data_IF_166592109984
#
_entry.id   IF_166592109984
#
_cell.length_a   1.000
_cell.length_b   1.000
_cell.length_c   1.000
_cell.angle_alpha   90.00
_cell.angle_beta   90.00
_cell.angle_gamma   90.00
#
_symmetry.space_group_name_H-M   'P 1'
#
loop_
_entity.id
_entity.type
_entity.pdbx_description
1 polymer ?
#
# COMPACT_ATOMS: atom_id res chain seq x y z
N UNK A 1 -13.88 -11.10 -0.42
CA UNK A 1 -12.87 -11.06 -1.77
C UNK A 1 -12.27 -9.78 -0.93
N UNK A 2 -10.99 -9.65 -0.72
CA UNK A 2 -10.34 -8.64 -0.28
C UNK A 2 -10.63 -7.45 -1.19
N UNK A 3 -11.26 -6.11 -1.19
CA UNK A 3 -10.94 -5.47 -2.88
C UNK A 3 -9.15 -5.35 -2.72
N UNK A 4 -8.91 -5.05 -4.07
CA UNK A 4 -7.65 -4.42 -4.29
C UNK A 4 -7.40 -3.06 -4.84
N UNK A 5 -6.88 -2.27 -3.60
CA UNK A 5 -7.70 -0.72 -3.88
C UNK A 5 -6.36 -0.09 -4.87
N UNK A 6 -5.25 -1.26 -5.07
CA UNK A 6 -4.22 -0.43 -5.89
C UNK A 6 -3.71 -1.59 -6.96
N UNK A 7 -4.90 -2.17 -7.22
CA UNK A 7 -4.73 -2.82 -9.11
C UNK A 7 -4.61 -1.71 -10.16
N UNK A 8 -5.59 -0.57 -10.06
CA UNK A 8 -5.02 0.46 -11.24
C UNK A 8 -4.03 0.68 -10.92
N UNK A 9 -3.16 1.01 -10.30
CA UNK A 9 -2.31 1.77 -10.05
C UNK A 9 -0.89 0.40 -10.12
N UNK A 10 -1.14 -0.46 -10.19
CA UNK A 10 0.10 -1.51 -10.24
C UNK A 10 -0.29 -1.94 -11.59
N UNK A 11 -1.66 -2.00 -12.75
CA UNK A 11 -1.49 -1.67 -13.62
C UNK A 11 -1.00 -0.85 -14.48
N UNK A 12 -0.93 0.32 -14.37
CA UNK A 12 -0.45 1.33 -14.78
C UNK A 12 1.27 1.30 -15.13
N UNK A 13 1.73 0.76 -13.96
CA UNK A 13 3.31 0.76 -14.00
C UNK A 13 3.42 -0.52 -14.85
N UNK A 14 2.89 -1.33 -15.49
CA UNK A 14 3.20 -2.76 -15.73
C UNK A 14 2.57 -2.18 -17.34
N UNK A 15 1.57 -1.41 -17.47
CA UNK A 15 1.70 -0.83 -19.31
C UNK A 15 2.75 0.72 -19.19
N UNK A 16 3.38 1.20 -18.47
CA UNK A 16 4.31 2.24 -18.94
C UNK A 16 5.81 0.86 -18.77
N UNK A 17 5.74 0.03 -18.06
CA UNK A 17 6.94 -0.65 -18.49
C UNK A 17 6.55 -1.63 -20.06
N UNK A 18 5.62 -1.53 -20.39
CA UNK A 18 5.29 -2.82 -21.43
C UNK A 18 5.68 -1.06 -22.39
N UNK A 19 5.42 -0.31 -22.28
CA UNK A 19 5.56 1.05 -23.28
C UNK A 19 7.49 0.96 -23.35
N UNK A 20 7.97 1.00 -22.20
CA UNK A 20 9.89 1.35 -22.44
C UNK A 20 10.07 0.26 -23.09
N UNK A 21 9.49 -1.13 -23.04
CA UNK A 21 9.99 -2.23 -23.17
C UNK A 21 9.84 -2.81 -24.99
N UNK A 22 8.93 -2.12 -25.18
CA UNK A 22 8.72 -1.97 -26.80
C UNK A 22 7.95 -3.31 -27.29
N UNK A 23 7.01 -3.51 -27.98
CA UNK A 23 5.86 -4.15 -28.42
C UNK A 23 6.58 -5.66 -28.75
N UNK A 24 7.67 -5.79 -29.60
CA UNK A 24 8.16 -7.01 -29.83
C UNK A 24 8.52 -8.26 -28.38
N UNK A 25 9.04 -7.36 -27.46
CA UNK A 25 9.77 -7.97 -25.87
C UNK A 25 8.48 -8.60 -25.34
N UNK A 26 7.63 -6.97 -25.13
CA UNK A 26 6.41 -7.14 -24.18
C UNK A 26 5.50 -8.65 -24.98
N UNK A 27 5.21 -8.60 -25.87
CA UNK A 27 4.94 -9.80 -26.23
C UNK A 27 5.80 -11.19 -26.14
N UNK A 28 6.49 -11.01 -25.89
CA UNK A 28 7.58 -12.14 -26.00
C UNK A 28 7.56 -12.69 -24.27
N UNK A 29 7.36 -12.07 -23.47
CA UNK A 29 7.17 -11.83 -22.21
C UNK A 29 5.34 -12.36 -21.45
N UNK A 30 4.85 -12.31 -22.63
CA UNK A 30 3.61 -12.62 -22.42
C UNK A 30 2.81 -12.51 -21.35
N UNK A 31 1.00 -12.81 -21.42
CA UNK A 31 0.10 -12.09 -20.76
C UNK A 31 0.20 -12.66 -19.19
N UNK A 32 0.41 -14.16 -19.10
CA UNK A 32 0.96 -14.66 -17.31
C UNK A 32 1.62 -13.72 -16.76
N UNK A 33 2.78 -13.92 -17.14
CA UNK A 33 3.84 -12.90 -16.60
C UNK A 33 3.35 -11.88 -16.34
N UNK A 34 3.41 -10.69 -17.08
CA UNK A 34 2.83 -9.25 -16.87
C UNK A 34 1.42 -9.56 -16.11
N UNK A 35 0.62 -10.22 -15.88
CA UNK A 35 0.04 -10.39 -14.71
C UNK A 35 0.03 -10.41 -13.17
N UNK A 36 1.13 -11.93 -13.48
CA UNK A 36 2.24 -12.01 -12.59
C UNK A 36 2.72 -10.51 -11.42
N UNK A 37 3.39 -9.80 -12.82
CA UNK A 37 4.09 -8.60 -12.44
C UNK A 37 3.19 -7.62 -11.81
N UNK A 38 1.90 -7.41 -12.29
CA UNK A 38 0.81 -6.53 -11.64
C UNK A 38 0.27 -6.78 -10.31
N UNK A 39 -0.06 -8.54 -10.16
CA UNK A 39 0.10 -8.98 -8.31
C UNK A 39 1.38 -8.55 -7.68
N UNK A 40 2.61 -8.97 -8.01
CA UNK A 40 3.35 -8.68 -7.04
C UNK A 40 3.61 -7.02 -7.05
N UNK A 41 3.21 -6.23 -7.64
CA UNK A 41 3.19 -4.38 -7.86
C UNK A 41 2.06 -4.24 -6.65
N UNK A 42 1.26 -5.34 -6.97
CA UNK A 42 -0.49 -4.42 -6.10
C UNK A 42 0.18 -4.86 -4.46
N UNK A 43 0.55 -6.09 -4.35
CA UNK A 43 1.27 -6.62 -3.64
C UNK A 43 1.99 -5.56 -2.30
N UNK A 44 3.42 -5.56 -3.47
CA UNK A 44 3.97 -4.75 -2.96
C UNK A 44 3.43 -3.20 -2.02
N UNK A 45 2.55 -2.73 -2.97
CA UNK A 45 2.01 -0.95 -2.64
C UNK A 45 0.94 -1.31 -1.38
N UNK A 46 0.34 -2.42 -1.10
CA UNK A 46 -0.46 -2.94 0.09
C UNK A 46 0.50 -3.25 1.28
N UNK A 47 1.49 -3.51 1.00
CA UNK A 47 2.60 -3.51 2.33
C UNK A 47 2.58 -2.52 2.60
N UNK A 48 3.26 -1.77 2.21
CA UNK A 48 3.93 -0.53 2.16
C UNK A 48 2.63 0.63 2.79
N UNK A 49 1.59 0.45 2.10
CA UNK A 49 0.49 1.11 2.89
C UNK A 49 0.42 0.83 4.26
N UNK A 50 0.17 -0.92 4.28
CA UNK A 50 0.01 -1.03 5.42
C UNK A 50 1.18 -0.82 6.76
N UNK A 51 2.52 -0.42 6.53
CA UNK A 51 3.31 -0.46 7.43
C UNK A 51 3.10 1.05 7.46
N UNK A 52 2.60 2.23 6.43
CA UNK A 52 2.46 3.91 6.93
C UNK A 52 0.81 4.01 7.61
N UNK A 53 0.41 2.79 7.16
CA UNK A 53 -1.19 2.56 8.46
C UNK A 53 -0.63 2.24 9.72
N UNK A 54 0.06 1.63 10.11
CA UNK A 54 0.76 0.77 11.33
C UNK A 54 1.36 2.13 12.35
N UNK A 55 2.30 2.84 11.22
CA UNK A 55 3.12 3.99 11.84
C UNK A 55 2.27 5.29 12.35
N UNK A 56 1.17 5.54 11.68
CA UNK A 56 0.12 6.30 11.78
C UNK A 56 -0.47 6.10 13.00
N UNK A 57 -0.85 4.64 13.45
CA UNK A 57 -1.55 4.18 14.29
C UNK A 57 -0.92 4.22 15.52
N UNK A 58 0.43 3.68 15.23
CA UNK A 58 1.07 4.13 16.66
C UNK A 58 1.10 5.31 16.90
N UNK A 59 1.46 6.76 16.20
CA UNK A 59 1.40 8.02 16.48
C UNK A 59 0.26 8.85 16.84
N UNK A 60 -0.71 7.91 16.67
CA UNK A 60 -2.59 8.40 17.05
C UNK A 60 -2.46 7.57 18.89
N UNK A 61 -1.83 6.69 18.56
CA UNK A 61 -1.96 5.90 20.38
C UNK A 61 -1.17 6.61 21.13
N UNK A 62 -0.01 7.39 20.56
CA UNK A 62 1.06 7.81 21.60
C UNK A 62 0.56 9.19 21.79
N UNK A 63 -0.37 10.05 21.37
CA UNK A 63 -0.94 11.32 21.07
C UNK A 63 -2.37 11.26 22.38
N UNK A 64 -2.78 9.76 22.36
CA UNK A 64 -3.60 9.34 23.28
C UNK A 64 -3.14 9.76 24.58
N UNK A 65 -2.08 8.76 24.84
CA UNK A 65 -1.29 8.75 26.01
C UNK A 65 -0.75 9.98 26.61
N UNK A 66 -0.16 10.79 25.66
CA UNK A 66 -0.05 12.13 26.02
C UNK A 66 -1.20 12.88 26.40
N UNK A 67 -2.13 13.02 25.85
CA UNK A 67 -3.31 13.89 26.11
C UNK A 67 -3.82 13.24 27.61
N UNK A 68 -3.58 11.61 27.43
CA UNK A 68 -4.52 11.14 28.82
C UNK A 68 -3.49 11.75 30.22
N UNK A 69 -2.16 11.96 29.94
CA UNK A 69 -1.08 12.53 30.99
C UNK A 69 -1.42 13.60 31.52
N UNK A 70 -1.49 14.60 29.84
CA UNK A 70 -1.91 16.16 30.15
C UNK A 70 -3.30 15.97 31.10
N UNK A 71 -4.13 15.21 31.23
CA UNK A 71 -5.36 15.82 31.83
C UNK A 71 -4.97 15.50 33.79
N UNK A 72 -4.33 16.32 34.49
CA UNK A 72 -4.88 16.22 35.57
C UNK A 72 -6.03 16.68 36.35
N UNK A 73 -7.05 15.33 36.94
CA UNK A 73 -7.96 15.98 37.63
C UNK A 73 -9.09 15.29 36.56
N UNK A 74 -9.88 14.37 37.15
CA UNK A 74 -11.00 13.57 36.74
C UNK A 74 -10.64 12.38 38.00
N UNK A 75 -10.14 12.92 39.26
CA UNK A 75 -10.55 11.70 40.75
C UNK A 75 -11.52 12.23 40.80
N UNK A 76 -12.80 11.02 40.27
CA UNK A 76 -13.62 10.90 41.14
C UNK A 76 -13.83 10.91 42.70
N UNK A 77 -14.58 11.39 43.35
CA UNK A 77 -14.98 11.15 44.79
C UNK A 77 -13.67 11.08 45.36
#
# INVERSE_FOLDING_TARGET
>A
MHARPYLPQAKRVVEHFCQELGPQLSQQLGDLHLDALTLMIESALSASAYDTLQLSANELEDLLARTRQRMPGHSAS
#
